data_IF_075317165242
#
_entry.id   IF_075317165242
#
_cell.length_a   1.000
_cell.length_b   1.000
_cell.length_c   1.000
_cell.angle_alpha   90.00
_cell.angle_beta   90.00
_cell.angle_gamma   90.00
#
_symmetry.space_group_name_H-M   'P 1'
#
loop_
_entity.id
_entity.type
_entity.pdbx_description
1 polymer ?
#
# COMPACT_ATOMS: atom_id res chain seq x y z
N UNK A 1 28.34 -33.40 -28.45
CA UNK A 1 28.67 -31.48 -27.51
C UNK A 1 27.48 -30.95 -27.74
N UNK A 2 26.40 -31.35 -28.66
CA UNK A 2 25.34 -30.02 -28.40
C UNK A 2 24.00 -30.40 -27.31
N UNK A 3 24.31 -30.95 -25.99
CA UNK A 3 22.96 -31.14 -25.06
C UNK A 3 23.35 -29.73 -24.41
N UNK A 4 25.19 -29.77 -24.35
CA UNK A 4 25.47 -28.77 -22.63
C UNK A 4 24.84 -27.26 -23.35
N UNK A 5 25.09 -27.16 -24.65
CA UNK A 5 24.49 -25.55 -25.36
C UNK A 5 23.17 -25.26 -24.82
N UNK A 6 22.53 -26.24 -25.14
CA UNK A 6 20.79 -25.87 -24.76
C UNK A 6 20.33 -25.99 -23.37
N UNK A 7 20.94 -26.75 -22.47
CA UNK A 7 21.07 -26.62 -21.44
C UNK A 7 21.62 -25.35 -20.86
N UNK A 8 22.65 -24.29 -21.05
CA UNK A 8 22.93 -23.05 -20.71
C UNK A 8 22.15 -22.11 -20.83
N UNK A 9 21.52 -22.28 -22.39
CA UNK A 9 20.86 -21.43 -22.94
C UNK A 9 19.43 -21.64 -22.00
N UNK A 10 18.80 -22.18 -21.26
CA UNK A 10 17.30 -22.21 -20.36
C UNK A 10 18.05 -21.80 -18.94
N UNK A 11 19.27 -21.92 -18.63
CA UNK A 11 19.64 -21.65 -17.46
C UNK A 11 20.18 -19.70 -17.37
N UNK A 12 20.17 -19.78 -18.42
CA UNK A 12 20.39 -18.35 -18.72
C UNK A 12 19.03 -17.74 -19.29
N UNK A 13 18.17 -18.06 -19.87
CA UNK A 13 17.11 -17.21 -19.87
C UNK A 13 16.33 -17.25 -18.80
N UNK A 14 16.44 -18.48 -17.45
CA UNK A 14 15.78 -18.96 -16.39
C UNK A 14 16.41 -17.31 -15.68
N UNK A 15 17.52 -17.35 -15.50
CA UNK A 15 18.60 -16.26 -14.66
C UNK A 15 18.26 -14.72 -15.38
N UNK A 16 17.41 -14.57 -16.75
CA UNK A 16 17.46 -13.15 -16.98
C UNK A 16 15.98 -12.88 -16.80
N UNK A 17 15.10 -13.71 -16.92
CA UNK A 17 13.59 -14.04 -16.35
C UNK A 17 13.63 -13.81 -14.65
N UNK A 18 14.24 -13.99 -13.94
CA UNK A 18 14.36 -13.30 -12.63
C UNK A 18 15.23 -12.22 -12.40
N UNK A 19 16.29 -11.57 -13.02
CA UNK A 19 16.72 -10.81 -12.80
C UNK A 19 15.62 -9.46 -13.42
N UNK A 20 14.92 -9.48 -15.01
CA UNK A 20 13.74 -8.26 -15.04
C UNK A 20 13.10 -8.49 -14.54
N UNK A 21 12.45 -9.76 -13.78
CA UNK A 21 11.41 -9.73 -12.25
C UNK A 21 12.06 -9.15 -11.26
N UNK A 22 12.98 -8.87 -10.50
CA UNK A 22 13.12 -8.08 -9.67
C UNK A 22 13.62 -8.97 -8.35
N UNK A 23 13.52 -10.43 -8.74
CA UNK A 23 13.80 -11.19 -7.85
C UNK A 23 15.24 -11.33 -7.14
N UNK A 24 15.96 -11.12 -8.55
CA UNK A 24 17.52 -11.14 -7.79
C UNK A 24 17.86 -10.07 -6.97
N UNK A 25 17.44 -8.89 -7.19
CA UNK A 25 17.87 -7.62 -6.32
C UNK A 25 16.71 -7.70 -4.75
N UNK A 26 16.04 -8.23 -5.17
CA UNK A 26 15.07 -8.22 -3.26
C UNK A 26 15.99 -9.55 -2.88
N UNK A 27 16.08 -10.24 -3.28
CA UNK A 27 17.26 -11.67 -2.68
C UNK A 27 18.78 -10.86 -2.00
N UNK A 28 19.25 -10.08 -3.16
CA UNK A 28 20.45 -8.76 -2.65
C UNK A 28 20.65 -8.12 -1.63
N UNK A 29 19.24 -7.56 -1.77
CA UNK A 29 18.97 -6.57 -0.64
C UNK A 29 18.72 -7.34 0.71
N UNK A 30 17.75 -8.43 1.01
CA UNK A 30 17.54 -9.12 1.99
C UNK A 30 19.32 -9.93 2.51
N UNK A 31 19.72 -10.33 1.67
CA UNK A 31 20.92 -10.57 2.06
C UNK A 31 22.30 -9.78 2.76
N UNK A 32 21.60 -7.98 2.23
CA UNK A 32 22.89 -7.27 2.77
C UNK A 32 22.15 -6.60 3.96
N UNK A 33 20.87 -6.91 4.49
CA UNK A 33 20.36 -6.66 5.71
C UNK A 33 20.86 -7.47 6.35
N UNK A 34 20.96 -8.72 6.50
CA UNK A 34 21.18 -9.69 7.32
C UNK A 34 23.20 -10.02 7.60
N UNK A 35 23.37 -8.95 6.34
CA UNK A 35 24.97 -9.04 6.41
C UNK A 35 25.37 -7.60 7.08
N UNK A 36 24.37 -6.80 7.32
CA UNK A 36 24.66 -5.94 8.26
C UNK A 36 23.98 -6.04 9.61
N UNK A 37 23.22 -6.38 9.94
CA UNK A 37 23.13 -7.42 11.26
C UNK A 37 23.94 -7.29 12.41
N UNK A 38 23.98 -6.55 13.48
CA UNK A 38 25.31 -6.61 14.67
C UNK A 38 24.97 -7.52 15.23
N UNK A 39 24.30 -8.33 15.56
CA UNK A 39 23.65 -9.58 16.48
C UNK A 39 23.42 -10.22 15.28
N UNK A 40 24.03 -11.55 14.70
CA UNK A 40 23.78 -12.30 13.63
C UNK A 40 22.74 -13.45 14.60
N UNK A 41 21.48 -13.55 13.53
CA UNK A 41 20.25 -14.13 14.27
C UNK A 41 20.27 -15.67 14.61
N UNK A 42 20.28 -16.43 15.43
CA UNK A 42 20.61 -17.86 15.38
C UNK A 42 20.19 -18.61 14.33
N UNK A 43 19.03 -18.56 13.60
CA UNK A 43 18.43 -18.51 12.40
C UNK A 43 18.12 -17.93 11.18
N UNK A 44 19.20 -17.58 10.43
CA UNK A 44 19.62 -17.00 9.66
C UNK A 44 18.11 -17.92 8.39
N UNK A 45 17.67 -18.89 8.23
CA UNK A 45 16.68 -19.01 7.90
C UNK A 45 15.08 -18.42 7.72
N UNK A 46 15.13 -18.11 9.26
CA UNK A 46 13.64 -17.34 9.52
C UNK A 46 13.71 -16.24 9.32
N UNK A 47 14.98 -15.45 9.53
CA UNK A 47 15.12 -14.03 9.42
C UNK A 47 14.98 -13.87 8.04
N UNK A 48 15.64 -14.27 6.73
CA UNK A 48 15.32 -14.25 5.51
C UNK A 48 13.78 -14.62 5.17
N UNK A 49 13.18 -15.71 5.82
CA UNK A 49 11.43 -15.48 5.34
C UNK A 49 11.01 -14.66 5.83
N UNK A 50 10.74 -13.82 6.86
CA UNK A 50 10.42 -12.74 7.33
C UNK A 50 10.47 -11.28 6.37
N UNK A 51 11.71 -11.08 6.27
CA UNK A 51 12.42 -9.73 5.18
C UNK A 51 11.81 -10.08 3.97
N UNK A 52 11.92 -11.28 3.49
CA UNK A 52 11.16 -11.69 2.33
C UNK A 52 9.43 -11.15 1.92
N UNK A 53 8.99 -11.80 2.91
CA UNK A 53 7.28 -11.53 3.25
C UNK A 53 7.48 -9.56 3.16
N UNK A 54 8.42 -9.24 3.89
CA UNK A 54 7.86 -7.85 4.42
C UNK A 54 8.90 -6.92 3.19
N UNK A 55 9.66 -7.08 1.99
CA UNK A 55 10.76 -6.59 1.15
C UNK A 55 9.85 -6.36 0.07
N UNK A 56 8.59 -7.10 -0.25
CA UNK A 56 8.01 -6.74 -1.50
C UNK A 56 6.80 -5.42 -1.94
N UNK A 57 6.75 -5.01 -2.82
CA UNK A 57 6.43 -3.63 -3.04
C UNK A 57 5.01 -3.76 -2.84
N UNK A 58 4.07 -4.82 -2.88
CA UNK A 58 3.20 -4.99 -1.94
C UNK A 58 3.03 -4.30 -0.32
N UNK A 59 3.83 -4.51 0.48
CA UNK A 59 3.89 -4.29 1.67
C UNK A 59 3.87 -2.67 2.25
N UNK A 60 5.39 -1.74 1.22
CA UNK A 60 5.56 -0.22 1.29
C UNK A 60 3.86 -0.08 0.61
N UNK A 61 3.06 -0.49 -0.83
CA UNK A 61 1.90 -0.18 -0.98
C UNK A 61 0.83 -0.12 0.04
N UNK A 62 1.08 -1.60 0.77
CA UNK A 62 -0.53 -1.63 1.73
C UNK A 62 -0.31 -0.78 2.86
N UNK A 63 0.73 -0.25 3.26
CA UNK A 63 0.97 0.71 4.24
C UNK A 63 0.98 2.30 3.88
N UNK A 64 1.33 2.23 2.80
CA UNK A 64 0.39 3.77 1.89
C UNK A 64 -1.17 3.53 1.89
N UNK A 65 -1.75 2.36 1.27
CA UNK A 65 -3.03 2.05 1.19
C UNK A 65 -3.85 2.76 2.82
N UNK A 66 -3.24 2.06 3.52
CA UNK A 66 -3.71 2.05 4.69
C UNK A 66 -3.87 3.64 5.58
N UNK A 67 -2.78 4.38 5.12
CA UNK A 67 -2.39 5.62 5.88
C UNK A 67 -3.65 6.71 4.85
N UNK A 68 -3.25 6.68 3.20
CA UNK A 68 -4.95 6.95 2.41
C UNK A 68 -5.97 6.89 3.04
N UNK A 69 -6.49 5.55 3.38
CA UNK A 69 -7.67 5.38 3.92
C UNK A 69 -7.89 5.74 5.43
N UNK A 70 -7.15 6.07 6.00
CA UNK A 70 -7.27 7.10 7.42
C UNK A 70 -7.46 8.21 6.84
N UNK A 71 -6.87 8.82 6.48
CA UNK A 71 -6.58 10.51 6.38
C UNK A 71 -7.77 10.35 5.26
N UNK A 72 -8.56 9.39 4.04
CA UNK A 72 -9.43 10.01 3.81
C UNK A 72 -10.96 9.72 4.79
N UNK A 73 -10.91 8.34 5.59
CA UNK A 73 -12.03 8.93 6.77
C UNK A 73 -11.97 10.03 7.74
N UNK A 74 -10.65 10.36 8.15
CA UNK A 74 -10.79 11.76 8.73
C UNK A 74 -11.58 12.57 7.92
N UNK A 75 -11.15 12.74 6.62
CA UNK A 75 -11.22 13.86 6.13
C UNK A 75 -12.93 13.85 5.72
N UNK A 76 -13.60 12.88 5.67
CA UNK A 76 -14.92 12.67 5.46
C UNK A 76 -15.85 13.19 6.64
N UNK A 77 -15.26 12.27 7.72
CA UNK A 77 -15.80 12.66 9.15
C UNK A 77 -16.06 14.55 9.41
N UNK A 78 -14.92 15.16 9.13
CA UNK A 78 -14.60 16.69 9.23
C UNK A 78 -15.72 17.18 8.47
N UNK A 79 -15.57 17.13 6.91
CA UNK A 79 -17.10 17.61 5.84
C UNK A 79 -18.29 17.02 6.16
N UNK A 80 -18.37 15.93 7.13
CA UNK A 80 -19.60 15.18 7.28
C UNK A 80 -20.35 16.23 8.58
N UNK A 81 -19.32 17.11 9.67
CA UNK A 81 -18.97 17.45 10.64
C UNK A 81 -20.07 19.28 10.17
N UNK A 82 -18.59 19.76 9.91
CA UNK A 82 -19.33 20.87 8.35
C UNK A 82 -20.75 21.00 7.98
N UNK A 83 -20.60 19.65 7.06
CA UNK A 83 -22.31 20.05 6.50
C UNK A 83 -23.71 19.98 7.32
N UNK A 84 -23.35 18.83 8.57
CA UNK A 84 -24.37 19.26 9.63
C UNK A 84 -24.94 20.50 10.54
N UNK A 85 -23.42 20.76 10.37
CA UNK A 85 -23.25 22.69 11.27
C UNK A 85 -23.99 23.59 9.89
N UNK A 86 -22.88 23.66 8.85
CA UNK A 86 -24.10 24.62 7.50
C UNK A 86 -25.70 23.91 7.61
N UNK A 87 -25.89 23.37 7.33
CA UNK A 87 -27.14 22.86 7.23
C UNK A 87 -28.26 23.05 8.57
N UNK A 88 -27.75 23.09 9.68
CA UNK A 88 -28.18 23.28 10.99
C UNK A 88 -28.50 25.00 10.27
N UNK A 89 -27.43 25.50 9.91
CA UNK A 89 -27.75 27.29 10.39
C UNK A 89 -28.14 27.18 9.42
N UNK A 90 -28.43 27.21 8.01
CA UNK A 90 -29.03 27.42 7.53
C UNK A 90 -30.85 27.32 7.81
N UNK A 91 -31.23 25.72 8.27
CA UNK A 91 -31.96 25.66 8.90
C UNK A 91 -32.52 26.94 9.77
N UNK A 92 -31.96 27.61 10.48
CA UNK A 92 -31.92 28.59 11.45
C UNK A 92 -32.13 29.99 10.92
N UNK A 93 -31.93 29.82 9.63
CA UNK A 93 -32.22 31.51 8.94
C UNK A 93 -33.32 31.04 7.83
N UNK A 94 -33.60 30.44 7.70
CA UNK A 94 -35.22 30.16 6.37
C UNK A 94 -36.20 30.96 7.36
N UNK A 95 -36.87 31.63 6.92
CA UNK A 95 -37.87 32.77 7.63
C UNK A 95 -38.78 31.42 7.87
N UNK A 96 -40.06 31.47 8.85
CA UNK A 96 -41.24 30.82 8.74
C UNK A 96 -42.16 31.26 7.33
N UNK A 97 -42.33 30.06 6.36
CA UNK A 97 -43.06 29.91 5.73
C UNK A 97 -44.21 30.93 5.77
N UNK A 98 -44.44 31.84 4.94
CA UNK A 98 -45.65 32.63 5.08
C UNK A 98 -46.69 31.95 4.74
N UNK A 99 -47.34 32.10 5.64
CA UNK A 99 -48.99 31.08 5.04
C UNK A 99 -49.50 31.79 3.34
N UNK A 100 -49.78 30.59 2.91
CA UNK A 100 -50.28 31.21 1.50
C UNK A 100 -51.69 31.77 1.96
N UNK A 101 -51.84 32.55 1.92
CA UNK A 101 -53.06 33.24 2.19
C UNK A 101 -53.99 33.04 0.80
N UNK A 102 -54.81 32.06 0.75
CA UNK A 102 -56.10 31.69 -0.48
C UNK A 102 -56.83 32.72 -0.90
N UNK A 103 -56.40 33.16 -1.61
CA UNK A 103 -57.37 34.33 -2.63
C UNK A 103 -58.60 33.76 -3.35
N UNK A 104 -59.60 34.68 -2.87
CA UNK A 104 -61.15 34.51 -2.48
C UNK A 104 -61.62 34.97 -3.74
#
# INVERSE_FOLDING_TARGET
MATYRAADSKREEFRKYLEKAGVLDTLTKVLVVLYEEPEKPNNALDFLKQHLNVSGPEAADVEALKLEVTELRQKCEQLQEENNELRAKVQQLEPPAEPEVPEN
#
